data_IF_713836307174
#
_entry.id   IF_713836307174
#
_cell.length_a   1.000
_cell.length_b   1.000
_cell.length_c   1.000
_cell.angle_alpha   90.00
_cell.angle_beta   90.00
_cell.angle_gamma   90.00
#
_symmetry.space_group_name_H-M   'P 1'
#
loop_
_entity.id
_entity.type
_entity.pdbx_description
1 polymer ?
#
# COMPACT_ATOMS: atom_id res chain seq x y z
N UNK A 1 41.28 -42.88 13.34
CA UNK A 1 41.45 -41.47 13.66
C UNK A 1 39.78 -41.22 13.62
N UNK A 2 39.53 -40.80 14.73
CA UNK A 2 38.09 -40.03 14.48
C UNK A 2 38.26 -38.48 14.27
N UNK A 3 37.64 -37.73 13.30
CA UNK A 3 37.94 -36.51 12.69
C UNK A 3 36.70 -35.91 13.48
N UNK A 4 37.18 -34.92 14.79
CA UNK A 4 36.32 -34.09 15.36
C UNK A 4 36.28 -32.81 14.50
N UNK A 5 34.91 -32.76 14.42
CA UNK A 5 33.85 -31.59 13.89
C UNK A 5 33.61 -30.51 14.68
N UNK A 6 34.93 -29.29 14.62
CA UNK A 6 34.77 -28.09 15.20
C UNK A 6 33.41 -27.17 15.11
N UNK A 7 32.03 -27.24 15.66
CA UNK A 7 31.12 -26.27 15.39
C UNK A 7 31.25 -24.78 15.34
N UNK A 8 31.47 -24.05 14.50
CA UNK A 8 32.12 -22.69 14.19
C UNK A 8 30.62 -22.26 14.16
N UNK A 9 30.83 -21.64 15.08
CA UNK A 9 29.14 -20.62 15.82
C UNK A 9 29.52 -19.16 14.92
N UNK A 10 29.03 -19.09 13.81
CA UNK A 10 29.07 -17.62 13.18
C UNK A 10 28.47 -16.26 14.08
N UNK A 11 29.23 -15.78 14.58
CA UNK A 11 27.80 -14.62 15.07
C UNK A 11 27.09 -13.98 13.94
N UNK A 12 25.77 -13.72 14.38
CA UNK A 12 24.40 -13.64 13.18
C UNK A 12 24.56 -11.85 13.85
N UNK A 13 24.64 -11.25 12.64
CA UNK A 13 24.32 -9.68 12.20
C UNK A 13 23.23 -9.26 11.51
N UNK A 14 22.44 -8.12 12.13
CA UNK A 14 21.42 -7.63 11.97
C UNK A 14 21.46 -5.98 11.59
N UNK A 15 21.04 -5.44 10.60
CA UNK A 15 20.87 -4.50 9.85
C UNK A 15 20.32 -3.56 10.06
N UNK A 16 19.66 -2.64 10.97
CA UNK A 16 18.44 -1.52 10.60
C UNK A 16 19.16 -0.22 9.90
N UNK A 17 17.77 -0.11 8.92
CA UNK A 17 18.46 1.27 8.80
C UNK A 17 17.52 2.21 8.79
N UNK A 18 17.68 3.31 9.96
CA UNK A 18 16.41 4.50 9.90
C UNK A 18 16.87 5.53 9.09
N UNK A 19 15.43 6.02 8.81
CA UNK A 19 15.44 7.25 7.80
C UNK A 19 16.03 8.13 8.37
N UNK A 20 16.71 9.88 8.21
CA UNK A 20 17.86 10.55 8.67
C UNK A 20 16.93 11.92 9.51
N UNK A 21 15.56 11.40 9.34
CA UNK A 21 14.14 12.37 9.43
C UNK A 21 13.45 11.55 11.14
N UNK A 22 13.89 10.53 10.98
CA UNK A 22 13.08 9.87 12.37
C UNK A 22 13.86 9.47 13.78
N UNK A 23 14.11 10.86 13.92
CA UNK A 23 15.18 10.45 15.42
C UNK A 23 14.78 10.30 16.57
N UNK A 24 13.50 10.37 16.52
CA UNK A 24 12.57 9.84 17.98
C UNK A 24 12.45 8.72 17.49
N UNK A 25 12.23 8.17 16.38
CA UNK A 25 12.13 6.33 16.53
C UNK A 25 13.95 6.21 17.19
N UNK A 26 14.71 6.17 16.44
CA UNK A 26 16.24 6.11 17.13
C UNK A 26 16.33 6.34 17.96
N UNK A 27 15.90 7.36 18.84
CA UNK A 27 16.03 7.52 19.86
C UNK A 27 15.10 6.16 21.18
N UNK A 28 13.86 6.47 20.52
CA UNK A 28 13.15 5.22 21.31
C UNK A 28 13.71 3.95 21.38
N UNK A 29 14.47 3.35 20.50
CA UNK A 29 15.25 2.55 19.82
C UNK A 29 16.15 2.03 20.86
N UNK A 30 16.89 2.99 20.72
CA UNK A 30 18.52 3.10 21.51
C UNK A 30 17.74 2.91 23.54
N UNK A 31 16.83 3.89 23.81
CA UNK A 31 15.95 3.20 24.94
C UNK A 31 16.02 2.39 25.27
N UNK A 32 15.03 1.44 24.50
CA UNK A 32 15.01 0.34 24.79
C UNK A 32 16.07 -1.21 24.24
N UNK A 33 16.89 -0.83 23.29
CA UNK A 33 18.35 -1.58 23.37
C UNK A 33 19.03 -1.23 25.01
N UNK A 34 19.01 0.14 25.59
CA UNK A 34 19.83 -0.26 26.59
C UNK A 34 19.28 -0.93 28.15
N UNK A 35 17.86 -0.81 27.89
CA UNK A 35 17.06 -1.68 29.14
C UNK A 35 17.14 -3.01 28.50
N UNK A 36 17.36 -3.49 27.44
CA UNK A 36 17.87 -5.04 27.07
C UNK A 36 19.28 -5.81 27.12
N UNK A 37 20.22 -4.78 27.50
CA UNK A 37 21.59 -4.97 28.14
C UNK A 37 21.45 -5.57 29.63
N UNK A 38 20.96 -5.73 29.79
CA UNK A 38 20.99 -6.08 31.51
C UNK A 38 20.39 -7.72 31.66
N UNK A 39 20.41 -8.49 30.17
CA UNK A 39 19.66 -10.08 30.29
C UNK A 39 21.13 -10.40 29.33
N UNK A 40 22.42 -9.56 29.25
CA UNK A 40 23.21 -10.54 28.64
C UNK A 40 23.87 -10.48 26.78
N UNK A 41 22.77 -9.29 26.44
CA UNK A 41 23.31 -9.37 25.07
C UNK A 41 24.04 -7.89 25.03
N UNK A 42 24.73 -8.22 24.31
CA UNK A 42 25.77 -7.11 23.95
C UNK A 42 25.77 -6.90 22.43
N UNK A 43 25.19 -5.10 22.33
CA UNK A 43 25.46 -4.00 21.38
C UNK A 43 26.36 -3.66 20.44
N UNK A 44 27.12 -3.73 19.76
CA UNK A 44 27.66 -2.21 19.31
C UNK A 44 27.51 -1.50 18.04
N UNK A 45 27.37 -0.34 18.14
CA UNK A 45 26.96 0.89 17.07
C UNK A 45 28.09 1.12 16.36
N UNK A 46 28.37 1.19 15.38
CA UNK A 46 29.56 1.31 14.44
C UNK A 46 28.85 2.32 13.23
N UNK A 47 29.82 2.91 13.19
CA UNK A 47 28.54 4.47 11.91
C UNK A 47 27.12 3.86 11.82
N UNK A 48 26.34 3.96 12.28
CA UNK A 48 24.93 3.90 12.24
C UNK A 48 24.14 2.93 11.86
N UNK A 49 24.79 1.50 12.17
CA UNK A 49 24.71 0.01 12.20
C UNK A 49 24.59 -0.16 13.45
N UNK A 50 23.54 -0.95 13.47
CA UNK A 50 23.12 -2.12 14.86
C UNK A 50 21.97 -3.24 14.88
N UNK A 51 23.50 -3.93 15.58
CA UNK A 51 22.91 -5.72 15.74
C UNK A 51 22.40 -5.85 17.05
N UNK A 52 21.39 -6.50 16.70
CA UNK A 52 20.00 -7.20 17.53
C UNK A 52 19.36 -8.11 17.35
N UNK A 53 19.57 -9.06 18.67
CA UNK A 53 19.05 -10.29 18.39
C UNK A 53 17.52 -10.29 19.21
N UNK A 54 16.74 -10.66 18.76
CA UNK A 54 15.57 -11.92 19.46
C UNK A 54 14.42 -10.52 20.18
N UNK A 55 13.24 -11.10 19.38
CA UNK A 55 11.64 -10.66 19.36
C UNK A 55 11.02 -12.02 18.59
N UNK A 56 9.78 -12.12 18.44
CA UNK A 56 8.68 -12.86 18.28
C UNK A 56 7.65 -12.06 16.86
N UNK A 57 8.81 -12.22 15.57
CA UNK A 57 7.54 -11.64 14.20
C UNK A 57 6.55 -11.86 13.84
N UNK A 58 5.88 -12.69 14.81
CA UNK A 58 4.80 -13.45 14.34
C UNK A 58 3.41 -12.57 14.71
N UNK A 59 4.37 -11.51 15.72
CA UNK A 59 2.51 -10.75 16.32
C UNK A 59 3.15 -8.99 15.72
N UNK A 60 4.23 -8.95 15.16
CA UNK A 60 4.15 -7.55 14.42
C UNK A 60 3.88 -7.21 13.07
N UNK A 61 3.18 -6.07 12.43
CA UNK A 61 3.02 -5.54 11.48
C UNK A 61 4.66 -4.79 11.09
N UNK A 62 4.95 -5.90 9.89
CA UNK A 62 6.36 -5.09 9.31
C UNK A 62 6.17 -5.00 8.00
N UNK A 63 6.93 -3.94 7.58
CA UNK A 63 6.66 -3.52 5.99
C UNK A 63 7.62 -3.84 5.05
N UNK A 64 9.39 -4.58 6.04
CA UNK A 64 10.12 -4.93 5.18
C UNK A 64 10.94 -6.00 6.22
N UNK A 65 11.30 -7.31 5.57
CA UNK A 65 11.93 -8.42 6.66
C UNK A 65 13.15 -8.25 5.19
N UNK A 66 14.61 -8.10 6.26
CA UNK A 66 16.09 -8.08 6.00
C UNK A 66 16.21 -9.37 6.38
N UNK A 67 16.26 -10.40 6.17
CA UNK A 67 16.78 -11.65 6.61
C UNK A 67 18.45 -11.70 5.71
N UNK A 68 19.09 -12.14 6.56
CA UNK A 68 20.71 -12.68 6.56
C UNK A 68 20.27 -14.17 6.22
N UNK A 69 20.93 -15.03 4.89
CA UNK A 69 20.71 -16.21 5.02
C UNK A 69 21.54 -17.38 5.58
N UNK A 70 22.66 -16.75 6.58
CA UNK A 70 23.62 -17.96 6.79
C UNK A 70 22.75 -18.54 7.85
N UNK A 71 21.87 -18.26 8.43
CA UNK A 71 21.29 -19.17 9.54
C UNK A 71 19.86 -19.89 9.18
N UNK A 72 19.89 -21.34 9.03
CA UNK A 72 18.86 -22.25 8.53
C UNK A 72 17.73 -21.96 9.53
N UNK A 73 17.89 -21.93 10.95
CA UNK A 73 17.12 -22.00 12.38
C UNK A 73 16.18 -20.79 11.88
N UNK A 74 16.94 -19.06 11.39
CA UNK A 74 16.09 -18.00 11.28
C UNK A 74 15.48 -17.75 10.06
N UNK A 75 15.77 -18.82 9.03
CA UNK A 75 14.60 -19.03 7.65
C UNK A 75 14.05 -19.90 8.44
N UNK A 76 13.74 -20.73 8.83
CA UNK A 76 12.63 -21.78 9.32
C UNK A 76 11.76 -20.91 10.33
N UNK A 77 11.89 -19.89 11.10
CA UNK A 77 11.41 -19.48 12.23
C UNK A 77 10.65 -18.17 11.50
N UNK A 78 11.10 -17.82 10.11
CA UNK A 78 10.65 -16.66 9.39
C UNK A 78 9.81 -17.77 8.10
N UNK A 79 9.66 -18.62 7.63
CA UNK A 79 8.57 -19.29 6.81
C UNK A 79 7.93 -19.73 7.72
N UNK A 80 7.90 -20.36 9.14
CA UNK A 80 6.73 -21.12 10.07
C UNK A 80 5.92 -19.92 10.36
N UNK A 81 6.48 -18.27 10.44
CA UNK A 81 5.71 -17.46 11.15
C UNK A 81 4.71 -16.48 9.95
N UNK A 82 5.74 -16.70 8.75
CA UNK A 82 5.00 -16.31 8.05
C UNK A 82 3.95 -16.56 7.15
N UNK A 83 2.89 -15.69 6.55
CA UNK A 83 1.85 -15.92 5.69
C UNK A 83 2.30 -16.56 4.06
N UNK A 84 1.47 -17.25 3.69
CA UNK A 84 1.33 -18.14 2.39
C UNK A 84 2.66 -17.48 1.14
N UNK A 85 1.96 -16.38 1.15
CA UNK A 85 2.26 -15.31 0.29
C UNK A 85 3.57 -15.03 0.53
N UNK A 86 4.49 -14.73 1.74
CA UNK A 86 5.75 -14.64 2.60
C UNK A 86 6.34 -15.76 1.19
N UNK A 87 6.18 -16.69 2.35
CA UNK A 87 6.94 -18.26 1.94
C UNK A 87 7.41 -18.29 -0.01
N UNK A 88 6.46 -17.63 -0.66
CA UNK A 88 6.53 -17.48 -2.31
C UNK A 88 7.56 -16.50 -2.49
N UNK A 89 7.28 -15.50 -1.73
CA UNK A 89 8.03 -14.75 -2.22
C UNK A 89 9.62 -14.55 -1.92
N UNK A 90 10.01 -15.42 -0.71
CA UNK A 90 11.36 -16.01 0.21
C UNK A 90 11.78 -16.52 -0.96
N UNK A 91 11.28 -18.03 -1.02
CA UNK A 91 12.22 -18.90 -1.83
C UNK A 91 12.34 -18.36 -3.69
N UNK A 92 11.43 -17.59 -4.05
CA UNK A 92 11.82 -16.57 -5.54
C UNK A 92 13.21 -15.85 -5.04
N UNK A 93 13.11 -15.17 -3.96
CA UNK A 93 14.49 -14.02 -4.02
C UNK A 93 15.34 -14.97 -3.39
N UNK A 94 15.14 -15.93 -2.25
CA UNK A 94 16.30 -16.60 -1.85
C UNK A 94 17.04 -17.97 -3.73
N UNK A 95 16.26 -18.30 -4.83
CA UNK A 95 16.66 -18.35 -5.68
C UNK A 95 17.68 -17.69 -6.57
N UNK A 96 17.27 -16.21 -6.49
CA UNK A 96 17.66 -15.17 -7.23
C UNK A 96 19.02 -14.73 -5.78
N UNK A 97 19.57 -14.25 -5.01
CA UNK A 97 20.36 -13.42 -4.22
C UNK A 97 20.62 -14.92 -2.97
N UNK A 98 20.67 -15.63 -3.12
CA UNK A 98 21.01 -16.10 -1.78
C UNK A 98 22.05 -15.85 -0.90
N UNK A 99 22.49 -14.49 -0.49
CA UNK A 99 23.05 -14.38 0.70
C UNK A 99 22.32 -12.78 0.73
N UNK A 100 20.87 -12.37 0.82
CA UNK A 100 20.86 -11.32 0.70
C UNK A 100 18.86 -11.44 0.75
N UNK A 101 18.16 -11.71 1.10
CA UNK A 101 16.79 -11.51 1.18
C UNK A 101 16.01 -10.68 1.47
N UNK A 102 15.71 -9.85 0.28
CA UNK A 102 14.29 -8.86 -0.05
C UNK A 102 13.23 -8.99 0.35
N UNK A 103 12.38 -9.10 1.20
CA UNK A 103 10.86 -9.13 0.92
C UNK A 103 10.18 -8.34 1.13
N UNK A 104 10.14 -7.93 -0.43
CA UNK A 104 8.91 -6.69 -0.16
C UNK A 104 7.65 -7.74 -0.29
N UNK A 105 6.92 -6.94 0.11
CA UNK A 105 5.30 -7.98 0.91
C UNK A 105 4.93 -6.96 -0.11
N UNK A 106 4.01 -7.75 -1.61
CA UNK A 106 3.59 -6.79 -2.10
C UNK A 106 2.18 -5.89 -1.52
N UNK A 107 2.06 -5.04 -1.23
CA UNK A 107 1.15 -4.01 -0.59
C UNK A 107 -0.40 -5.13 -0.59
N UNK A 108 -0.71 -4.94 0.69
CA UNK A 108 -1.62 -6.02 1.08
C UNK A 108 -2.85 -5.70 -0.38
N UNK A 109 -3.27 -6.55 -0.96
CA UNK A 109 -4.66 -6.38 -1.91
C UNK A 109 -5.70 -5.79 -1.10
N UNK A 110 -5.64 -4.33 -1.09
CA UNK A 110 -6.26 -3.65 -0.13
C UNK A 110 -8.10 -4.05 -0.37
N UNK A 111 -7.89 -4.26 1.16
CA UNK A 111 -9.60 -4.96 1.34
C UNK A 111 -10.66 -3.76 1.25
N UNK A 112 -10.91 -3.20 0.06
CA UNK A 112 -12.00 -2.22 -0.56
C UNK A 112 -12.83 -3.36 -1.27
N UNK A 113 -13.47 -5.03 -1.17
CA UNK A 113 -14.38 -5.41 -1.53
C UNK A 113 -15.52 -5.42 -0.21
N UNK A 114 -16.60 -4.68 -0.67
CA UNK A 114 -18.11 -4.87 -0.29
C UNK A 114 -18.88 -3.53 -0.76
N UNK A 115 -19.99 -3.16 0.42
CA UNK A 115 -20.77 -1.90 0.28
C UNK A 115 -20.32 -1.11 1.14
N UNK A 116 -20.11 0.34 0.78
CA UNK A 116 -19.35 1.57 1.06
C UNK A 116 -20.14 2.63 1.00
N UNK A 117 -20.87 3.74 2.10
CA UNK A 117 -22.10 4.67 1.90
C UNK A 117 -20.86 6.12 2.71
N UNK A 118 -21.69 7.22 2.08
CA UNK A 118 -21.34 8.34 2.48
C UNK A 118 -21.86 9.14 1.69
N UNK A 119 -21.06 10.64 1.24
CA UNK A 119 -21.61 11.81 1.16
C UNK A 119 -20.45 12.27 -0.03
N UNK A 120 -20.39 13.14 -1.42
CA UNK A 120 -19.78 13.50 -1.92
C UNK A 120 -20.02 15.23 -1.83
N UNK A 121 -19.02 15.30 -1.79
CA UNK A 121 -18.47 17.50 -1.58
C UNK A 121 -17.89 17.70 -2.41
N UNK A 122 -18.21 18.69 -3.40
CA UNK A 122 -17.80 19.61 -3.97
C UNK A 122 -16.65 20.85 -3.18
N UNK A 123 -15.79 21.54 -3.65
CA UNK A 123 -14.81 22.28 -3.30
C UNK A 123 -14.13 22.83 -4.41
N UNK A 124 -14.53 24.25 -4.26
CA UNK A 124 -15.15 25.29 -3.14
C UNK A 124 -16.75 24.93 -3.09
N UNK A 125 -17.19 24.91 -1.73
CA UNK A 125 -18.57 24.52 -1.58
C UNK A 125 -19.47 25.60 -2.24
N UNK A 126 -20.39 25.31 -2.95
CA UNK A 126 -21.74 26.61 -3.53
C UNK A 126 -22.47 26.48 -2.40
N UNK A 127 -22.46 27.78 -2.12
CA UNK A 127 -23.66 28.06 -1.33
C UNK A 127 -24.92 27.89 -1.34
N UNK A 128 -25.58 26.35 -0.37
CA UNK A 128 -26.90 26.25 -0.80
C UNK A 128 -26.86 24.51 -1.78
N UNK A 129 -25.78 24.18 -1.63
CA UNK A 129 -25.48 23.06 -2.33
C UNK A 129 -26.12 21.95 -1.28
N UNK A 130 -27.04 21.20 -2.05
CA UNK A 130 -27.54 19.62 -0.89
C UNK A 130 -26.12 18.69 -1.01
N UNK A 131 -26.17 17.67 0.09
CA UNK A 131 -25.60 17.05 -0.01
C UNK A 131 -25.98 15.67 -0.92
N UNK A 132 -25.07 15.07 -1.45
CA UNK A 132 -25.11 13.70 -1.84
C UNK A 132 -25.01 12.70 -1.71
N UNK A 133 -25.67 11.83 -1.50
CA UNK A 133 -24.77 10.55 -0.91
C UNK A 133 -24.92 9.70 -1.98
N UNK A 134 -23.89 8.96 -1.98
CA UNK A 134 -23.04 7.98 -2.35
C UNK A 134 -23.35 6.48 -1.77
N UNK A 135 -23.51 5.75 -2.49
CA UNK A 135 -23.52 3.80 -2.10
C UNK A 135 -22.25 3.50 -3.30
N UNK A 136 -21.96 3.07 -2.73
CA UNK A 136 -20.03 2.66 -3.56
C UNK A 136 -20.40 1.12 -3.84
N UNK A 137 -20.54 0.05 -4.61
CA UNK A 137 -20.36 -1.74 -3.93
C UNK A 137 -18.79 -1.82 -5.21
N UNK A 138 -17.88 -2.41 -4.42
CA UNK A 138 -16.47 -2.84 -4.92
C UNK A 138 -16.58 -4.18 -4.90
N UNK A 139 -16.19 -5.24 -5.92
CA UNK A 139 -16.60 -6.46 -5.67
C UNK A 139 -14.31 -6.89 -5.35
N UNK A 140 -14.44 -8.60 -5.42
CA UNK A 140 -13.32 -8.83 -5.06
C UNK A 140 -11.90 -7.88 -6.46
N UNK A 141 -10.87 -7.92 -5.46
CA UNK A 141 -9.66 -7.26 -6.54
C UNK A 141 -9.38 -8.52 -7.75
N UNK A 142 -9.06 -8.13 -8.52
CA UNK A 142 -9.02 -9.05 -9.98
C UNK A 142 -7.44 -9.60 -9.88
N UNK A 143 -7.43 -11.25 -9.36
CA UNK A 143 -6.15 -11.67 -9.62
C UNK A 143 -5.49 -12.36 -10.98
N UNK A 144 -6.60 -12.10 -11.55
CA UNK A 144 -6.21 -12.84 -13.36
C UNK A 144 -6.37 -11.77 -13.95
N UNK A 145 -5.42 -11.67 -15.66
CA UNK A 145 -4.96 -11.47 -16.71
C UNK A 145 -6.55 -11.44 -16.89
N UNK A 146 -6.66 -9.88 -17.89
CA UNK A 146 -8.06 -9.95 -18.22
C UNK A 146 -9.51 -10.36 -17.52
N UNK A 147 -9.62 -9.96 -16.54
CA UNK A 147 -10.76 -9.92 -15.79
C UNK A 147 -11.27 -9.07 -14.69
N UNK A 148 -12.26 -9.04 -14.55
CA UNK A 148 -12.64 -7.26 -14.35
C UNK A 148 -13.93 -7.86 -13.12
N UNK A 149 -13.57 -6.61 -12.01
CA UNK A 149 -14.59 -6.78 -11.02
C UNK A 149 -15.47 -5.58 -10.34
N UNK A 150 -16.48 -5.50 -9.94
CA UNK A 150 -17.45 -4.27 -9.81
C UNK A 150 -16.97 -3.27 -9.28
N UNK A 151 -16.91 -2.62 -9.80
CA UNK A 151 -16.87 -0.87 -9.31
C UNK A 151 -17.94 -0.27 -9.59
N UNK A 152 -19.16 -0.24 -8.39
CA UNK A 152 -20.33 0.71 -8.75
C UNK A 152 -20.51 1.55 -7.92
N UNK A 153 -20.46 3.40 -8.57
CA UNK A 153 -21.42 3.77 -7.81
C UNK A 153 -22.64 4.74 -8.05
N UNK A 154 -23.29 4.60 -7.03
CA UNK A 154 -24.80 5.35 -7.01
C UNK A 154 -24.90 6.23 -6.02
N UNK A 155 -25.30 7.29 -6.82
CA UNK A 155 -25.95 8.84 -6.27
C UNK A 155 -26.78 9.74 -6.08
N UNK A 156 -27.09 9.61 -4.48
CA UNK A 156 -28.70 9.24 -3.85
C UNK A 156 -28.70 11.21 -3.66
N UNK A 157 -30.31 11.67 -3.89
CA UNK A 157 -30.11 12.98 -3.32
C UNK A 157 -31.90 12.61 -2.08
N UNK A 158 -31.57 12.51 -0.58
CA UNK A 158 -32.36 11.70 -0.02
C UNK A 158 -32.19 10.29 0.06
N UNK A 159 -33.81 9.78 -0.51
CA UNK A 159 -33.61 8.23 -1.06
C UNK A 159 -33.30 7.99 -2.75
N UNK A 160 -34.06 9.10 -3.47
CA UNK A 160 -34.10 9.38 -4.44
C UNK A 160 -32.87 9.28 -5.46
N UNK A 161 -32.75 7.62 -6.66
CA UNK A 161 -31.38 7.44 -7.23
C UNK A 161 -31.63 8.44 -8.06
N UNK A 162 -30.13 9.51 -8.58
CA UNK A 162 -29.99 10.61 -8.96
C UNK A 162 -29.64 9.87 -10.15
N UNK A 163 -27.84 9.31 -10.13
CA UNK A 163 -27.68 8.77 -10.87
C UNK A 163 -26.92 7.49 -10.86
N UNK A 164 -26.63 6.42 -11.28
CA UNK A 164 -25.50 5.12 -11.48
C UNK A 164 -24.54 5.16 -11.95
N UNK A 165 -23.29 4.45 -11.77
CA UNK A 165 -22.35 4.13 -12.78
C UNK A 165 -21.57 3.47 -12.57
N UNK A 166 -21.75 2.56 -13.41
CA UNK A 166 -21.38 0.93 -13.48
C UNK A 166 -20.24 0.60 -14.09
N UNK A 167 -19.21 0.87 -13.44
CA UNK A 167 -17.53 0.80 -13.34
C UNK A 167 -17.46 -0.28 -13.36
N UNK A 168 -16.16 -0.79 -13.60
CA UNK A 168 -15.19 -2.47 -13.76
C UNK A 168 -13.91 -1.96 -13.12
N UNK A 169 -13.29 -2.41 -12.24
CA UNK A 169 -11.87 -2.46 -11.92
C UNK A 169 -11.41 -3.80 -12.38
N UNK A 170 -10.76 -3.56 -13.96
CA UNK A 170 -9.92 -4.76 -14.70
C UNK A 170 -8.84 -4.80 -14.49
N UNK A 171 -7.58 -6.00 -14.28
CA UNK A 171 -7.19 -6.10 -14.62
C UNK A 171 -6.10 -6.73 -16.27
N UNK A 172 -5.65 -6.10 -16.67
CA UNK A 172 -5.37 -6.20 -17.97
C UNK A 172 -3.61 -7.29 -18.25
N UNK A 173 -2.40 -7.12 -18.82
CA UNK A 173 -1.59 -7.73 -18.96
C UNK A 173 -0.34 -7.63 -17.84
N UNK A 174 -0.73 -8.55 -16.59
CA UNK A 174 -0.18 -8.21 -15.51
C UNK A 174 -0.89 -7.64 -14.22
N UNK A 175 0.33 -7.80 -13.53
CA UNK A 175 -0.39 -7.20 -11.87
C UNK A 175 -0.31 -5.43 -11.94
N UNK A 176 0.33 -4.62 -12.32
CA UNK A 176 0.95 -3.42 -12.78
C UNK A 176 -0.32 -2.84 -13.70
N UNK A 177 -0.59 -3.99 -14.78
CA UNK A 177 -1.59 -3.37 -15.88
C UNK A 177 -3.40 -3.16 -15.10
N UNK A 178 -3.67 -2.36 -14.79
CA UNK A 178 -5.23 -1.38 -14.22
C UNK A 178 -5.63 -0.46 -14.74
N UNK A 179 -7.24 -1.55 -14.83
CA UNK A 179 -7.81 -0.65 -15.87
C UNK A 179 -9.44 -0.32 -14.83
N UNK A 180 -9.75 1.06 -15.01
CA UNK A 180 -11.47 1.36 -14.91
C UNK A 180 -12.10 1.63 -15.97
N UNK A 181 -12.37 0.66 -15.96
CA UNK A 181 -13.46 0.75 -17.41
C UNK A 181 -15.02 0.96 -17.00
N UNK A 182 -15.16 2.38 -17.94
CA UNK A 182 -16.27 3.33 -17.95
C UNK A 182 -17.72 2.48 -19.01
N UNK A 183 -17.45 1.48 -19.36
CA UNK A 183 -18.01 1.40 -20.36
C UNK A 183 -17.89 2.13 -21.48
N UNK A 184 -18.75 1.59 -22.64
CA UNK A 184 -18.36 2.57 -23.97
C UNK A 184 -17.35 2.42 -24.76
N UNK A 185 -16.27 1.85 -24.48
CA UNK A 185 -15.11 1.67 -25.03
C UNK A 185 -14.03 2.47 -24.43
N UNK A 186 -14.79 3.22 -23.37
CA UNK A 186 -13.93 4.53 -22.39
C UNK A 186 -12.92 3.14 -21.26
N UNK A 187 -11.60 3.15 -21.44
CA UNK A 187 -10.87 2.67 -20.43
C UNK A 187 -9.86 3.76 -19.73
N UNK A 188 -9.62 4.41 -18.52
CA UNK A 188 -8.71 4.99 -17.92
C UNK A 188 -7.70 3.95 -17.11
N UNK A 189 -6.41 4.38 -18.14
CA UNK A 189 -5.66 3.37 -16.74
C UNK A 189 -5.06 4.00 -15.76
N UNK A 190 -4.78 2.96 -14.90
CA UNK A 190 -4.68 3.61 -13.15
C UNK A 190 -3.82 2.34 -12.65
N UNK A 191 -3.03 2.84 -11.51
CA UNK A 191 -1.92 2.33 -10.93
C UNK A 191 -1.88 2.25 -9.81
N UNK A 192 -1.20 1.65 -9.21
CA UNK A 192 -0.80 1.79 -7.44
C UNK A 192 0.39 2.78 -7.34
N UNK A 193 0.03 3.57 -6.40
CA UNK A 193 1.25 4.36 -6.23
C UNK A 193 1.02 4.21 -4.18
N UNK A 194 2.07 3.60 -3.93
CA UNK A 194 2.13 3.23 -2.29
C UNK A 194 0.71 2.37 -1.90
N UNK A 195 -0.64 3.11 -0.90
CA UNK A 195 -1.71 2.64 -0.73
C UNK A 195 -2.87 3.50 -1.31
N UNK A 196 -2.68 4.03 -2.50
CA UNK A 196 -3.53 4.56 -3.53
C UNK A 196 -3.37 4.43 -4.75
N UNK A 197 -4.51 4.25 -5.06
CA UNK A 197 -4.63 3.90 -6.69
C UNK A 197 -5.01 4.96 -7.23
N UNK A 198 -4.64 5.46 -8.56
CA UNK A 198 -4.32 6.71 -9.10
C UNK A 198 -4.77 6.85 -10.26
N UNK A 199 -5.43 7.36 -10.56
CA UNK A 199 -6.42 7.66 -12.36
C UNK A 199 -6.02 9.02 -13.08
N UNK A 200 -5.23 8.65 -13.64
CA UNK A 200 -5.32 10.18 -14.24
C UNK A 200 -6.04 10.23 -15.56
N UNK A 201 -6.45 10.78 -16.01
CA UNK A 201 -7.68 11.08 -17.34
C UNK A 201 -7.47 12.47 -17.83
N UNK A 202 -8.25 12.58 -19.14
CA UNK A 202 -8.39 14.04 -19.69
C UNK A 202 -9.92 13.92 -20.27
N UNK A 203 -10.70 15.27 -19.52
CA UNK A 203 -11.76 16.22 -20.16
C UNK A 203 -11.96 16.98 -21.01
N UNK A 204 -12.00 17.37 -22.27
CA UNK A 204 -12.23 17.82 -22.89
C UNK A 204 -10.62 18.94 -22.65
N UNK A 205 -10.60 20.57 -21.48
CA UNK A 205 -9.64 21.07 -21.49
C UNK A 205 -9.28 20.76 -20.06
N UNK A 206 -9.93 19.64 -19.37
CA UNK A 206 -8.87 19.19 -18.00
C UNK A 206 -8.52 18.32 -17.92
N UNK A 207 -7.30 18.49 -17.26
CA UNK A 207 -7.13 17.44 -16.27
C UNK A 207 -7.58 17.07 -15.24
N UNK A 208 -8.17 15.51 -14.93
CA UNK A 208 -8.68 15.00 -13.74
C UNK A 208 -7.45 13.94 -13.12
N UNK A 209 -7.68 14.14 -11.72
CA UNK A 209 -6.68 12.49 -10.91
C UNK A 209 -7.64 12.49 -10.46
N UNK A 210 -8.24 11.33 -10.24
CA UNK A 210 -8.96 10.69 -9.13
C UNK A 210 -7.74 9.91 -8.78
N UNK A 211 -8.18 9.96 -7.49
CA UNK A 211 -7.05 8.85 -5.96
C UNK A 211 -8.33 8.22 -5.28
N UNK A 212 -8.24 6.85 -5.23
CA UNK A 212 -8.54 6.29 -4.27
C UNK A 212 -8.15 5.40 -3.09
N UNK A 213 -7.88 5.83 -1.66
CA UNK A 213 -7.05 5.08 -0.72
C UNK A 213 -8.38 4.56 0.65
N UNK A 214 -8.05 3.15 1.43
CA UNK A 214 -8.70 2.88 2.52
C UNK A 214 -7.61 3.33 3.55
N UNK A 215 -8.30 4.13 4.85
CA UNK A 215 -7.97 5.00 5.94
C UNK A 215 -8.52 3.96 7.14
N UNK A 216 -8.30 3.22 7.63
CA UNK A 216 -8.62 2.87 8.71
C UNK A 216 -10.10 1.90 7.87
N UNK A 217 -11.45 2.19 8.30
CA UNK A 217 -12.53 1.72 7.79
C UNK A 217 -13.11 3.12 6.94
N UNK A 218 -12.40 3.81 6.26
CA UNK A 218 -12.88 5.28 5.81
C UNK A 218 -12.30 4.89 4.50
N UNK A 219 -13.26 4.41 3.11
CA UNK A 219 -12.63 4.40 1.95
C UNK A 219 -12.84 6.21 1.20
N UNK A 220 -11.85 6.71 0.78
CA UNK A 220 -11.91 8.16 0.29
C UNK A 220 -11.42 7.71 -1.22
N UNK A 221 -11.90 8.63 -1.78
CA UNK A 221 -12.21 8.81 -3.23
C UNK A 221 -11.89 10.50 -3.26
N UNK A 222 -10.93 11.34 -3.98
CA UNK A 222 -10.60 12.57 -4.53
C UNK A 222 -10.46 12.49 -6.07
N UNK A 223 -10.97 13.51 -6.34
CA UNK A 223 -10.93 13.95 -7.84
C UNK A 223 -10.26 15.17 -7.76
N UNK A 224 -9.25 15.95 -8.30
CA UNK A 224 -8.64 16.95 -8.75
C UNK A 224 -8.47 17.61 -9.58
N UNK A 225 -9.61 18.45 -9.84
CA UNK A 225 -9.95 19.18 -11.14
C UNK A 225 -9.21 20.22 -11.44
N UNK A 226 -7.95 20.11 -12.61
CA UNK A 226 -7.22 20.87 -13.03
C UNK A 226 -7.14 21.66 -14.30
N UNK A 227 -6.73 22.76 -14.72
CA UNK A 227 -6.91 23.64 -16.37
C UNK A 227 -5.36 22.82 -17.24
N UNK A 228 -6.02 21.86 -17.95
CA UNK A 228 -5.27 21.39 -18.90
C UNK A 228 -4.75 22.35 -20.24
N UNK A 229 -3.33 23.00 -19.78
CA UNK A 229 -2.50 23.90 -20.35
C UNK A 229 -1.34 23.29 -21.00
N UNK A 230 -0.68 23.62 -21.95
CA UNK A 230 0.51 23.11 -22.43
C UNK A 230 1.46 24.03 -21.97
N UNK A 231 2.26 23.37 -21.33
CA UNK A 231 3.45 23.83 -21.25
C UNK A 231 4.32 25.04 -22.10
N UNK A 232 4.37 25.81 -21.88
CA UNK A 232 5.10 26.93 -22.63
C UNK A 232 6.50 26.71 -22.55
N UNK A 233 7.05 27.08 -21.56
CA UNK A 233 8.04 27.02 -21.15
C UNK A 233 8.69 26.85 -19.66
N UNK A 234 9.87 25.64 -19.58
CA UNK A 234 10.21 25.31 -18.04
C UNK A 234 8.85 24.71 -17.74
N UNK A 235 8.89 24.34 -16.12
CA UNK A 235 8.08 23.69 -14.73
C UNK A 235 7.24 24.75 -14.76
N UNK A 236 6.10 24.19 -15.36
CA UNK A 236 4.73 25.84 -14.93
C UNK A 236 3.87 24.75 -13.74
N UNK A 237 3.47 26.11 -13.14
CA UNK A 237 2.38 25.60 -11.95
C UNK A 237 1.00 25.56 -12.62
N UNK A 238 0.12 24.70 -12.18
CA UNK A 238 -1.26 24.43 -12.57
C UNK A 238 -1.83 24.84 -12.01
N UNK A 239 -3.32 25.37 -12.44
CA UNK A 239 -4.26 25.53 -11.40
C UNK A 239 -5.31 25.20 -11.10
N UNK A 240 -5.27 24.71 -10.15
CA UNK A 240 -6.60 23.54 -9.44
C UNK A 240 -8.00 24.31 -9.50
N UNK A 241 -8.99 24.18 -10.45
CA UNK A 241 -10.07 24.51 -10.24
C UNK A 241 -10.90 24.08 -8.93
N UNK A 242 -11.05 22.47 -8.69
CA UNK A 242 -11.95 22.32 -7.95
C UNK A 242 -11.29 21.26 -7.56
N UNK A 243 -12.36 20.29 -6.45
CA UNK A 243 -11.71 19.44 -5.92
C UNK A 243 -13.23 18.42 -5.71
N UNK A 244 -13.83 17.30 -5.96
CA UNK A 244 -14.44 16.38 -5.53
C UNK A 244 -13.64 15.10 -4.66
N UNK A 245 -14.44 15.65 -3.51
CA UNK A 245 -14.15 13.86 -2.84
C UNK A 245 -15.47 13.55 -1.97
N UNK A 246 -15.32 11.80 -1.85
CA UNK A 246 -16.31 11.19 -1.65
C UNK A 246 -15.73 10.36 -0.22
N UNK A 247 -16.18 9.92 0.86
CA UNK A 247 -16.03 9.78 2.00
C UNK A 247 -16.60 8.59 2.16
N UNK A 248 -16.35 7.50 2.56
CA UNK A 248 -17.62 6.36 2.28
C UNK A 248 -16.41 5.48 3.51
N UNK A 249 -18.51 5.26 4.25
CA UNK A 249 -17.98 4.32 5.27
C UNK A 249 -18.54 2.74 4.94
N UNK A 250 -18.16 1.67 5.88
CA UNK A 250 -18.30 0.58 4.94
C UNK A 250 -19.60 0.23 5.77
N UNK A 251 -20.58 -0.69 4.97
CA UNK A 251 -22.04 -0.53 5.42
C UNK A 251 -21.94 -2.31 6.43
N UNK A 252 -22.31 -2.21 7.30
CA UNK A 252 -22.20 -3.34 7.69
C UNK A 252 -23.22 -4.43 7.41
N UNK A 253 -22.77 -5.56 6.57
CA UNK A 253 -23.89 -6.67 6.30
C UNK A 253 -24.21 -7.41 7.61
#
# INVERSE_FOLDING_TARGET
>A
MKAHLQQVTSPISVSFVIQPDKTNIYEEFQKRIHLLHSNGISTTVEKGTIVIEKGNITKQKVDIIIGSSSSDALRQGIMKAAESNINTAYEAEQTRSPNSIFISLEPDNPNWNGTWRGSLTNYPMRPGSSAVDVLMEIGSYPTSDNTCTVWRNTYLQGEEVQAVKDYRLCRGQGADDLVIDEGNDVKLETRWIGDVLVTPFKYDNLLLISSTRLRGDILEEEIVIIDDKPAIKGVQSVHTRAIQRIELKRVKS
#
